data_IF_183361713345
#
_entry.id   IF_183361713345
#
_cell.length_a   1.000
_cell.length_b   1.000
_cell.length_c   1.000
_cell.angle_alpha   90.00
_cell.angle_beta   90.00
_cell.angle_gamma   90.00
#
_symmetry.space_group_name_H-M   'P 1'
#
loop_
_entity.id
_entity.type
_entity.pdbx_description
1 polymer ?
#
# COMPACT_ATOMS: atom_id res chain seq x y z
N UNK A 1 69.41 12.19 4.31
CA UNK A 1 68.93 12.95 3.18
C UNK A 1 69.48 12.28 2.05
N UNK A 2 68.44 11.79 1.51
CA UNK A 2 68.22 12.39 -0.11
C UNK A 2 66.35 12.80 -0.69
N UNK A 3 65.95 13.88 -0.54
CA UNK A 3 64.93 14.90 -1.54
C UNK A 3 63.73 13.55 -1.79
N UNK A 4 62.40 13.85 -1.32
CA UNK A 4 61.24 13.87 -1.76
C UNK A 4 61.02 13.96 -3.37
N UNK A 5 60.09 13.09 -3.81
CA UNK A 5 59.43 13.25 -5.52
C UNK A 5 58.16 13.47 -4.88
N UNK A 6 57.88 14.93 -5.19
CA UNK A 6 56.74 15.29 -5.18
C UNK A 6 55.70 14.79 -7.00
N UNK A 7 54.41 13.63 -6.16
CA UNK A 7 53.63 12.96 -6.86
C UNK A 7 52.49 14.15 -7.55
N UNK A 8 52.37 14.10 -8.72
CA UNK A 8 51.67 15.11 -9.47
C UNK A 8 49.89 14.33 -9.35
N UNK A 9 49.17 15.91 -8.93
CA UNK A 9 47.61 15.86 -8.70
C UNK A 9 47.22 15.46 -9.98
N UNK A 10 46.56 14.20 -10.00
CA UNK A 10 45.81 14.33 -11.40
C UNK A 10 44.23 14.81 -10.75
N UNK A 11 44.00 15.91 -11.93
CA UNK A 11 42.77 16.58 -11.97
C UNK A 11 42.08 15.62 -12.17
N UNK A 12 40.97 15.02 -11.99
CA UNK A 12 39.57 14.60 -11.92
C UNK A 12 38.77 15.84 -12.94
N UNK A 13 37.98 15.13 -13.65
CA UNK A 13 37.20 16.50 -14.10
C UNK A 13 35.88 16.39 -13.37
N UNK A 14 36.18 17.89 -12.96
CA UNK A 14 35.13 17.90 -12.52
C UNK A 14 33.57 17.94 -13.21
N UNK A 15 32.20 17.00 -12.94
CA UNK A 15 31.61 16.95 -13.36
C UNK A 15 30.03 17.86 -12.73
N UNK A 16 30.25 19.33 -13.91
CA UNK A 16 29.36 19.97 -13.50
C UNK A 16 28.24 19.30 -13.40
N UNK A 17 27.90 19.83 -12.11
CA UNK A 17 26.11 19.49 -11.59
C UNK A 17 25.49 19.98 -13.09
N UNK A 18 24.43 19.10 -13.94
CA UNK A 18 23.20 19.56 -14.23
C UNK A 18 22.12 20.42 -13.50
N UNK A 19 21.98 21.60 -14.26
CA UNK A 19 20.45 22.53 -13.10
C UNK A 19 19.57 21.18 -13.33
N UNK A 20 18.41 21.40 -12.76
CA UNK A 20 17.14 20.50 -12.31
C UNK A 20 16.41 20.32 -13.60
N UNK A 21 16.61 22.16 -14.57
CA UNK A 21 15.64 21.91 -15.32
C UNK A 21 15.94 21.39 -16.89
N UNK A 22 17.84 21.50 -16.48
CA UNK A 22 18.41 20.31 -17.51
C UNK A 22 18.31 18.72 -17.39
N UNK A 23 18.69 18.22 -16.12
CA UNK A 23 18.25 17.13 -16.01
C UNK A 23 17.26 16.53 -16.02
N UNK A 24 16.08 17.47 -16.10
CA UNK A 24 14.59 17.12 -16.46
C UNK A 24 14.52 17.04 -17.53
N UNK A 25 14.95 17.67 -18.62
CA UNK A 25 15.15 17.91 -20.45
C UNK A 25 15.67 16.31 -20.55
N UNK A 26 16.59 15.85 -19.71
CA UNK A 26 17.35 15.24 -20.42
C UNK A 26 16.58 13.85 -20.42
N UNK A 27 16.07 13.89 -19.09
CA UNK A 27 15.34 12.70 -18.59
C UNK A 27 14.15 12.42 -19.31
N UNK A 28 13.07 13.32 -19.76
CA UNK A 28 12.45 13.38 -20.96
C UNK A 28 12.53 13.10 -22.21
N UNK A 29 14.10 13.72 -22.94
CA UNK A 29 14.46 13.11 -23.94
C UNK A 29 15.27 11.42 -23.72
N UNK A 30 15.57 10.91 -22.79
CA UNK A 30 15.94 9.55 -22.75
C UNK A 30 14.48 8.99 -22.58
N UNK A 31 13.12 9.56 -22.15
CA UNK A 31 12.18 9.01 -22.26
C UNK A 31 11.30 9.06 -23.48
N UNK A 32 11.84 9.53 -24.15
CA UNK A 32 11.16 9.90 -26.14
C UNK A 32 12.16 8.70 -27.16
N UNK A 33 12.69 8.88 -26.69
CA UNK A 33 14.41 7.90 -27.10
C UNK A 33 14.16 6.12 -26.49
N UNK A 34 13.38 6.06 -26.06
CA UNK A 34 13.23 4.39 -25.25
C UNK A 34 12.78 3.84 -25.99
N UNK A 35 12.79 2.61 -26.45
CA UNK A 35 11.84 1.83 -26.92
C UNK A 35 11.02 1.05 -26.20
N UNK A 36 10.86 1.61 -24.75
CA UNK A 36 9.27 0.83 -23.83
C UNK A 36 8.96 2.45 -23.10
N UNK A 37 7.49 2.30 -22.97
CA UNK A 37 6.98 3.30 -22.69
C UNK A 37 7.58 4.09 -21.03
N UNK A 38 8.13 3.16 -20.41
CA UNK A 38 8.09 3.46 -18.47
C UNK A 38 9.29 4.62 -18.52
N UNK A 39 10.45 5.04 -18.95
CA UNK A 39 11.02 5.93 -18.72
C UNK A 39 10.36 7.23 -18.76
N UNK A 40 9.67 7.52 -20.10
CA UNK A 40 8.89 9.05 -20.42
C UNK A 40 7.88 8.86 -19.10
N UNK A 41 6.97 7.93 -18.88
CA UNK A 41 5.29 8.02 -17.85
C UNK A 41 6.29 7.70 -16.43
N UNK A 42 7.28 7.20 -15.76
CA UNK A 42 7.74 7.68 -14.51
C UNK A 42 8.42 9.22 -14.42
N UNK A 43 9.29 9.63 -15.45
CA UNK A 43 9.78 10.74 -15.46
C UNK A 43 8.08 12.00 -14.89
N UNK A 44 7.17 11.88 -15.85
CA UNK A 44 5.52 12.57 -15.93
C UNK A 44 4.84 12.09 -14.45
N UNK A 45 4.72 11.21 -14.19
CA UNK A 45 4.60 10.63 -12.75
C UNK A 45 5.23 11.79 -12.05
N UNK A 46 6.44 11.28 -11.57
CA UNK A 46 7.17 12.29 -11.05
C UNK A 46 6.50 13.78 -11.02
N UNK A 47 6.85 14.38 -12.17
CA UNK A 47 6.13 15.99 -12.68
C UNK A 47 4.65 16.02 -11.51
N UNK A 48 4.29 15.20 -11.99
CA UNK A 48 2.39 14.83 -11.95
C UNK A 48 2.29 14.97 -10.22
N UNK A 49 3.41 13.77 -9.30
CA UNK A 49 3.50 14.13 -8.08
C UNK A 49 3.26 15.34 -7.54
N UNK A 50 4.91 16.12 -7.90
CA UNK A 50 4.91 17.25 -8.05
C UNK A 50 3.92 18.35 -7.38
N UNK A 51 3.37 18.38 -8.71
CA UNK A 51 2.61 19.06 -8.66
C UNK A 51 1.07 18.61 -8.02
N UNK A 52 0.98 17.69 -7.57
CA UNK A 52 0.00 17.13 -6.67
C UNK A 52 0.26 17.36 -5.29
N UNK A 53 1.46 17.69 -4.53
CA UNK A 53 1.82 17.91 -3.53
C UNK A 53 2.13 19.47 -3.18
N UNK A 54 1.47 20.39 -3.96
CA UNK A 54 1.83 22.07 -3.75
C UNK A 54 0.90 22.41 -2.98
N UNK A 55 0.85 23.44 -2.32
CA UNK A 55 -0.33 23.83 -1.20
C UNK A 55 -1.87 24.47 -2.71
N UNK A 56 -1.19 24.34 -3.67
CA UNK A 56 -2.52 24.77 -4.85
C UNK A 56 -2.50 23.73 -6.12
N UNK A 57 -2.52 22.47 -6.19
CA UNK A 57 -2.09 21.53 -6.78
C UNK A 57 -2.66 21.62 -8.58
N UNK A 58 -3.97 22.40 -8.75
CA UNK A 58 -4.60 22.64 -9.68
C UNK A 58 -3.70 23.98 -10.21
N UNK A 59 -3.38 25.41 -9.72
CA UNK A 59 -2.76 26.00 -10.39
C UNK A 59 -1.21 25.47 -10.73
N UNK A 60 -0.63 24.71 -10.02
CA UNK A 60 0.63 24.07 -10.29
C UNK A 60 0.65 23.25 -11.41
N UNK A 61 -0.25 22.45 -11.81
CA UNK A 61 -0.59 21.48 -13.11
C UNK A 61 -0.45 22.76 -14.15
N UNK A 62 -1.34 23.50 -13.75
CA UNK A 62 -1.66 24.56 -15.05
C UNK A 62 -0.51 25.16 -15.36
N UNK A 63 0.35 25.62 -14.50
CA UNK A 63 1.66 26.56 -14.65
C UNK A 63 2.73 25.45 -15.63
N UNK A 64 2.66 23.85 -14.77
CA UNK A 64 3.88 22.84 -15.63
C UNK A 64 3.09 22.71 -16.57
N UNK A 65 1.90 22.42 -17.21
CA UNK A 65 1.55 22.49 -18.19
C UNK A 65 1.85 23.72 -19.17
N UNK A 66 1.57 24.94 -19.08
CA UNK A 66 2.19 25.96 -19.32
C UNK A 66 3.64 26.15 -19.73
N UNK A 67 4.29 25.91 -19.06
CA UNK A 67 5.61 25.67 -19.06
C UNK A 67 6.33 24.64 -20.06
N UNK A 68 5.79 23.36 -20.31
CA UNK A 68 5.97 22.39 -21.27
C UNK A 68 5.50 22.90 -22.79
N UNK A 69 4.43 23.78 -22.88
CA UNK A 69 3.57 24.32 -23.80
C UNK A 69 4.72 25.58 -24.36
N UNK A 70 4.97 26.30 -23.74
CA UNK A 70 6.21 27.52 -23.98
C UNK A 70 7.62 26.66 -25.03
N UNK A 71 7.59 25.53 -24.14
CA UNK A 71 9.02 24.90 -25.21
C UNK A 71 8.54 24.26 -26.30
N UNK A 72 9.16 24.78 -27.73
CA UNK A 72 9.02 24.60 -28.39
C UNK A 72 9.95 23.37 -28.98
N UNK A 73 9.79 22.18 -28.31
CA UNK A 73 10.65 20.83 -28.22
C UNK A 73 9.92 19.37 -28.54
N UNK A 74 10.68 18.12 -29.00
CA UNK A 74 9.83 17.25 -29.04
C UNK A 74 9.36 16.41 -27.35
N UNK A 75 10.94 16.68 -26.70
CA UNK A 75 10.57 16.15 -25.24
C UNK A 75 9.56 16.92 -24.30
N UNK A 76 9.27 17.98 -24.22
CA UNK A 76 7.96 18.69 -23.32
C UNK A 76 6.71 18.15 -24.46
N UNK A 77 7.08 18.36 -26.13
CA UNK A 77 5.42 17.82 -26.60
C UNK A 77 4.93 16.55 -26.38
N UNK A 78 6.19 15.52 -25.87
CA UNK A 78 5.75 14.16 -24.98
C UNK A 78 5.54 14.24 -24.02
N UNK A 79 6.13 15.10 -23.04
CA UNK A 79 5.44 14.91 -21.73
C UNK A 79 4.39 15.35 -21.63
N UNK A 80 3.84 16.71 -22.80
CA UNK A 80 2.33 17.37 -22.59
C UNK A 80 1.07 16.34 -22.56
N UNK A 81 1.79 15.27 -23.75
CA UNK A 81 0.26 13.99 -24.08
C UNK A 81 0.38 13.49 -23.19
N UNK A 82 1.51 12.78 -22.47
CA UNK A 82 1.50 11.82 -21.30
C UNK A 82 0.83 12.32 -20.40
N UNK A 83 1.42 13.59 -19.60
CA UNK A 83 0.12 14.42 -18.60
C UNK A 83 -1.09 14.72 -18.81
N UNK A 84 -1.80 15.08 -20.17
CA UNK A 84 -2.62 14.85 -20.53
C UNK A 84 -3.86 13.42 -20.79
N UNK A 85 -2.70 12.13 -21.08
CA UNK A 85 -3.54 11.51 -20.88
C UNK A 85 -3.90 10.85 -19.24
N UNK A 86 -2.49 11.22 -18.69
CA UNK A 86 -2.04 10.03 -16.85
C UNK A 86 -3.51 11.29 -16.33
N UNK A 87 -3.58 12.53 -16.59
CA UNK A 87 -4.48 13.05 -15.67
C UNK A 87 -5.99 12.96 -16.25
N UNK A 88 -6.29 12.13 -17.25
CA UNK A 88 -7.66 11.58 -17.61
C UNK A 88 -8.41 13.21 -18.41
N UNK A 89 -7.93 13.97 -18.52
CA UNK A 89 -8.12 14.77 -19.52
C UNK A 89 -8.41 14.83 -21.02
N UNK A 90 -10.21 14.92 -20.95
CA UNK A 90 -10.09 15.05 -22.23
C UNK A 90 -10.02 16.46 -23.87
N UNK A 91 -9.99 17.26 -22.57
CA UNK A 91 -9.95 18.80 -22.92
C UNK A 91 -8.42 19.07 -23.77
N UNK A 92 -7.83 19.16 -22.22
CA UNK A 92 -6.38 18.67 -22.24
C UNK A 92 -5.68 18.15 -23.48
N UNK A 93 -5.77 16.76 -23.41
CA UNK A 93 -5.74 15.99 -24.58
C UNK A 93 -5.62 16.32 -25.74
N UNK A 94 -6.97 16.74 -26.21
CA UNK A 94 -7.63 17.40 -27.74
C UNK A 94 -6.48 19.18 -28.02
N UNK A 95 -6.45 19.62 -26.55
CA UNK A 95 -5.63 20.54 -27.06
C UNK A 95 -3.83 20.47 -27.67
N UNK A 96 -3.55 19.37 -26.48
CA UNK A 96 -2.20 19.13 -26.79
C UNK A 96 -1.66 18.41 -27.96
N UNK A 97 -3.12 17.55 -28.15
CA UNK A 97 -2.84 17.22 -29.84
C UNK A 97 -2.57 18.29 -31.10
N UNK A 98 -4.01 19.11 -30.80
CA UNK A 98 -3.57 20.35 -32.15
C UNK A 98 -2.11 20.51 -31.75
N UNK A 99 -1.68 21.27 -30.76
CA UNK A 99 -0.37 21.72 -30.84
C UNK A 99 0.41 21.16 -31.28
N UNK A 100 0.38 19.71 -31.19
CA UNK A 100 1.66 18.72 -31.57
C UNK A 100 1.58 18.77 -32.85
N UNK A 101 0.06 18.71 -33.53
CA UNK A 101 0.26 18.93 -35.10
C UNK A 101 0.69 19.89 -35.57
N UNK A 102 0.31 21.23 -34.78
CA UNK A 102 0.92 22.40 -35.26
C UNK A 102 2.42 22.76 -35.21
N UNK A 103 3.09 21.89 -34.55
CA UNK A 103 4.35 22.37 -33.98
C UNK A 103 5.10 20.73 -35.52
N UNK A 104 4.63 19.73 -36.24
CA UNK A 104 5.07 19.31 -37.15
C UNK A 104 5.36 18.03 -36.15
N UNK A 105 6.19 18.09 -34.70
CA UNK A 105 6.30 16.98 -34.17
C UNK A 105 6.02 15.78 -33.82
N UNK A 106 6.73 14.64 -34.39
CA UNK A 106 6.73 13.39 -34.55
C UNK A 106 6.63 12.65 -33.34
N UNK A 107 5.94 11.89 -32.70
CA UNK A 107 6.07 11.32 -31.19
C UNK A 107 6.05 9.46 -31.35
N UNK A 108 6.53 8.48 -30.45
CA UNK A 108 6.30 7.26 -30.78
C UNK A 108 4.81 6.92 -30.72
N UNK A 109 4.57 5.93 -31.64
CA UNK A 109 3.37 5.45 -31.66
C UNK A 109 2.96 4.90 -30.26
N UNK A 110 2.89 4.58 -29.79
CA UNK A 110 2.59 3.76 -28.17
C UNK A 110 2.29 5.48 -27.16
N UNK A 111 2.69 6.25 -27.72
CA UNK A 111 2.43 7.49 -27.01
C UNK A 111 1.17 8.15 -27.78
N UNK A 112 1.15 8.53 -28.93
CA UNK A 112 0.32 8.90 -29.37
C UNK A 112 -1.36 7.75 -29.78
N UNK A 113 -1.41 6.61 -29.28
CA UNK A 113 -2.51 5.93 -28.65
C UNK A 113 -2.80 5.60 -27.36
N UNK A 114 -1.80 6.25 -26.18
CA UNK A 114 -1.69 6.17 -25.13
C UNK A 114 -3.60 5.96 -24.33
N UNK A 115 -4.02 6.27 -24.89
CA UNK A 115 -5.46 6.80 -24.75
C UNK A 115 -6.56 5.56 -24.80
N UNK A 116 -5.34 4.81 -25.78
CA UNK A 116 -6.17 3.21 -25.95
C UNK A 116 -5.66 1.90 -25.51
N UNK A 117 -4.93 2.26 -24.40
CA UNK A 117 -4.60 1.27 -23.69
C UNK A 117 -5.79 0.39 -23.08
N UNK A 118 -5.41 -0.95 -22.99
CA UNK A 118 -6.27 -1.78 -22.25
C UNK A 118 -5.89 -2.61 -20.67
N UNK A 119 -7.02 -2.89 -19.87
CA UNK A 119 -6.83 -3.44 -18.57
C UNK A 119 -6.49 -4.77 -18.70
N UNK A 120 -5.62 -5.66 -18.02
CA UNK A 120 -5.67 -7.02 -17.97
C UNK A 120 -6.98 -7.40 -17.37
N UNK A 121 -7.62 -8.67 -18.20
CA UNK A 121 -8.88 -9.47 -17.48
C UNK A 121 -8.38 -9.72 -16.26
N UNK A 122 -7.33 -9.79 -15.40
CA UNK A 122 -7.47 -10.70 -14.04
C UNK A 122 -6.48 -9.82 -12.84
N UNK A 123 -6.76 -9.57 -11.97
CA UNK A 123 -5.70 -8.71 -10.85
C UNK A 123 -5.42 -9.87 -9.94
N UNK A 124 -4.67 -9.28 -9.10
CA UNK A 124 -3.96 -10.42 -8.65
C UNK A 124 -3.42 -10.26 -6.88
N UNK A 125 -3.70 -10.65 -6.20
CA UNK A 125 -3.78 -10.52 -4.49
C UNK A 125 -2.74 -11.53 -3.63
N UNK A 126 -1.83 -10.98 -3.32
CA UNK A 126 -0.97 -11.59 -2.13
C UNK A 126 -0.75 -10.97 -1.20
N UNK A 127 -0.87 -11.89 -0.26
CA UNK A 127 -1.51 -11.46 1.21
C UNK A 127 -0.59 -12.73 2.13
N UNK A 128 -0.08 -12.62 3.43
CA UNK A 128 -0.03 -13.89 4.10
C UNK A 128 -1.19 -14.02 4.88
N UNK A 129 -1.39 -15.45 5.60
CA UNK A 129 -2.16 -15.91 6.54
C UNK A 129 -2.67 -15.02 7.07
N UNK A 130 -1.92 -14.16 7.74
CA UNK A 130 -2.30 -12.64 8.80
C UNK A 130 -3.27 -11.61 7.93
N UNK A 131 -3.10 -11.47 6.62
CA UNK A 131 -3.17 -10.56 6.09
C UNK A 131 -3.14 -9.52 6.64
N UNK A 132 -2.20 -8.77 7.15
CA UNK A 132 -1.67 -7.81 7.74
C UNK A 132 -1.59 -6.64 6.85
N UNK A 133 -1.06 -7.10 5.71
CA UNK A 133 -0.88 -6.59 4.56
C UNK A 133 -1.49 -7.45 3.17
N UNK A 134 -1.96 -6.54 2.38
CA UNK A 134 -2.10 -7.14 1.28
C UNK A 134 -1.56 -6.60 -0.07
N UNK A 135 -1.13 -7.06 -1.14
CA UNK A 135 -0.50 -6.62 -2.28
C UNK A 135 -1.37 -7.23 -3.04
N UNK A 136 -1.58 -5.81 -3.84
CA UNK A 136 -2.54 -5.93 -5.03
C UNK A 136 -1.91 -5.58 -6.57
N UNK A 137 -2.34 -6.48 -7.26
CA UNK A 137 -1.40 -6.08 -8.68
C UNK A 137 -2.84 -5.89 -9.67
N UNK A 138 -2.39 -4.98 -10.63
CA UNK A 138 -3.36 -4.79 -11.60
C UNK A 138 -2.62 -4.36 -13.05
N UNK A 139 -2.74 -5.16 -13.61
CA UNK A 139 -1.97 -5.31 -15.00
C UNK A 139 -2.86 -3.95 -16.40
N UNK A 140 -2.06 -3.67 -17.46
CA UNK A 140 -2.43 -2.52 -18.31
C UNK A 140 -1.67 -2.83 -19.09
N UNK A 141 -2.52 -3.19 -20.88
CA UNK A 141 -1.39 -3.38 -22.05
C UNK A 141 -1.47 -2.16 -22.42
N UNK A 142 -0.32 -1.30 -22.79
CA UNK A 142 -0.40 0.06 -23.47
C UNK A 142 -0.05 -0.67 -25.22
N UNK A 143 -0.50 0.12 -26.25
CA UNK A 143 -0.46 0.15 -27.40
C UNK A 143 1.30 -0.19 -28.19
N UNK A 144 1.17 -1.04 -28.81
CA UNK A 144 2.91 -2.04 -29.28
C UNK A 144 2.95 -2.66 -28.57
N UNK A 145 2.17 -3.18 -27.44
CA UNK A 145 2.30 -4.66 -27.03
C UNK A 145 2.81 -4.34 -25.32
N UNK A 146 3.33 -3.20 -25.00
CA UNK A 146 4.21 -2.86 -23.64
C UNK A 146 3.10 -3.60 -22.61
N UNK A 147 3.39 -4.09 -21.98
CA UNK A 147 3.05 -4.48 -20.63
C UNK A 147 3.46 -3.58 -19.22
N UNK A 148 2.12 -2.98 -18.35
CA UNK A 148 2.58 -2.04 -17.08
C UNK A 148 1.70 -3.18 -15.92
N UNK A 149 2.35 -3.26 -14.96
CA UNK A 149 1.85 -4.19 -13.68
C UNK A 149 1.93 -2.74 -13.07
N UNK A 150 1.01 -2.40 -12.07
CA UNK A 150 1.03 -1.60 -10.79
C UNK A 150 1.18 -2.57 -9.52
N UNK A 151 1.68 -2.64 -8.69
CA UNK A 151 1.63 -3.15 -7.40
C UNK A 151 1.51 -2.15 -6.57
N UNK A 152 0.55 -2.59 -5.43
CA UNK A 152 -0.15 -1.80 -4.36
C UNK A 152 -0.01 -2.51 -2.93
N UNK A 153 0.35 -2.33 -2.10
CA UNK A 153 0.87 -2.26 -0.49
C UNK A 153 -0.45 -1.63 0.16
N UNK A 154 -1.62 -2.86 0.58
CA UNK A 154 -2.68 -2.01 1.27
C UNK A 154 -1.74 -2.74 2.79
N UNK A 155 -1.69 -2.06 4.02
CA UNK A 155 -1.65 -2.08 5.22
C UNK A 155 -2.89 -2.39 5.74
N UNK A 156 -3.25 -3.59 6.16
CA UNK A 156 -4.95 -3.21 6.80
C UNK A 156 -4.47 -3.06 8.42
N UNK A 157 -3.29 -3.44 8.81
CA UNK A 157 -3.54 -2.54 10.36
C UNK A 157 -3.20 -1.34 10.33
N UNK A 158 -3.96 -0.76 9.40
CA UNK A 158 -3.37 0.84 9.57
C UNK A 158 -4.90 1.11 9.35
N UNK A 159 -5.51 0.20 8.78
CA UNK A 159 -7.25 -0.07 8.60
C UNK A 159 -7.03 0.50 6.60
N UNK A 160 -7.07 -0.35 6.43
CA UNK A 160 -6.57 -0.75 4.77
C UNK A 160 -6.26 0.59 4.24
N UNK A 161 -5.07 1.09 4.17
CA UNK A 161 -4.07 2.00 3.70
C UNK A 161 -2.92 2.04 2.86
N UNK A 162 -3.24 2.66 1.92
CA UNK A 162 -2.26 2.22 0.64
C UNK A 162 -0.85 3.19 1.29
N UNK A 163 0.46 1.90 1.97
CA UNK A 163 1.32 2.43 2.02
C UNK A 163 2.60 2.42 1.42
N UNK A 164 2.51 1.66 0.01
CA UNK A 164 3.47 1.58 -0.65
C UNK A 164 3.06 0.81 -2.14
N UNK A 165 3.94 1.39 -3.32
CA UNK A 165 3.32 1.30 -4.68
C UNK A 165 3.82 1.44 -5.82
N UNK A 166 4.31 0.79 -6.65
CA UNK A 166 4.93 1.01 -7.77
C UNK A 166 4.16 0.54 -9.32
N UNK A 167 5.33 1.21 -10.44
CA UNK A 167 4.93 0.63 -11.19
C UNK A 167 6.21 -0.16 -12.30
N UNK A 168 5.85 -1.41 -12.73
CA UNK A 168 7.01 -2.45 -13.47
C UNK A 168 6.66 -2.59 -14.89
N UNK A 169 7.32 -2.57 -15.51
CA UNK A 169 7.55 -2.82 -16.91
C UNK A 169 7.25 -3.94 -17.48
N UNK A 170 6.68 -4.71 -17.02
CA UNK A 170 6.48 -6.45 -17.13
C UNK A 170 5.05 -6.97 -17.21
N UNK A 171 4.53 -7.77 -17.51
CA UNK A 171 3.37 -8.49 -17.53
C UNK A 171 2.87 -8.72 -16.36
N UNK A 172 1.74 -8.59 -16.00
CA UNK A 172 1.69 -8.94 -14.68
C UNK A 172 1.39 -10.66 -14.30
N UNK A 173 2.12 -11.49 -15.04
CA UNK A 173 2.30 -13.14 -15.08
C UNK A 173 4.01 -13.41 -14.82
N UNK A 174 4.13 -11.83 -14.71
CA UNK A 174 6.22 -12.15 -14.60
C UNK A 174 6.21 -11.74 -13.57
N UNK A 175 5.23 -10.77 -12.92
CA UNK A 175 5.90 -10.09 -11.96
C UNK A 175 5.41 -11.01 -10.44
N UNK A 176 4.15 -11.20 -10.24
CA UNK A 176 3.87 -12.16 -9.33
C UNK A 176 4.51 -13.05 -8.70
N UNK A 177 5.07 -14.19 -9.92
CA UNK A 177 6.70 -14.98 -9.08
C UNK A 177 8.06 -13.92 -8.29
N UNK A 178 8.07 -12.91 -8.65
CA UNK A 178 8.79 -12.26 -7.22
C UNK A 178 8.32 -11.60 -6.92
N UNK A 179 7.16 -11.39 -6.31
CA UNK A 179 6.95 -11.19 -4.89
C UNK A 179 6.27 -12.20 -3.75
N UNK A 180 6.28 -13.72 -4.42
CA UNK A 180 6.41 -14.57 -3.32
C UNK A 180 7.65 -14.86 -3.06
N UNK A 181 8.24 -14.58 -2.19
CA UNK A 181 9.34 -14.92 -1.35
C UNK A 181 9.59 -17.27 -1.63
N UNK A 182 10.69 -17.18 -2.68
CA UNK A 182 10.44 -18.71 -2.49
C UNK A 182 10.51 -19.42 -1.69
N UNK A 183 9.48 -20.18 -1.33
CA UNK A 183 8.79 -21.11 -0.37
C UNK A 183 8.43 -20.73 0.59
N UNK A 184 7.67 -19.17 0.32
CA UNK A 184 6.66 -19.31 1.89
C UNK A 184 5.71 -20.16 1.59
N UNK A 185 5.56 -20.60 2.46
CA UNK A 185 4.32 -21.53 2.49
C UNK A 185 2.79 -20.99 3.27
N UNK A 186 3.19 -19.62 3.79
CA UNK A 186 2.13 -18.65 4.67
C UNK A 186 1.30 -17.97 3.32
N UNK A 187 2.53 -17.54 2.40
CA UNK A 187 2.28 -16.16 0.82
C UNK A 187 0.89 -17.29 0.16
N UNK A 188 -0.23 -16.21 0.35
CA UNK A 188 -1.67 -16.83 -0.75
C UNK A 188 -1.27 -15.91 -1.82
N UNK A 189 -1.43 -16.33 -2.73
CA UNK A 189 -1.67 -15.78 -4.15
C UNK A 189 -3.04 -16.16 -4.61
N UNK A 190 -4.22 -15.21 -4.79
CA UNK A 190 -5.41 -15.35 -5.49
C UNK A 190 -5.73 -14.38 -6.76
N UNK A 191 -6.59 -14.88 -7.38
CA UNK A 191 -7.17 -13.97 -8.32
C UNK A 191 -8.39 -13.19 -7.79
N UNK A 192 -8.08 -12.09 -8.09
CA UNK A 192 -9.61 -10.91 -7.68
C UNK A 192 -10.26 -10.49 -8.96
N UNK A 193 -11.10 -9.94 -9.03
CA UNK A 193 -12.18 -9.45 -9.94
C UNK A 193 -11.23 -7.88 -10.29
N UNK A 194 -11.52 -7.78 -11.31
CA UNK A 194 -10.29 -6.13 -11.54
C UNK A 194 -11.25 -4.80 -11.02
N UNK A 195 -12.55 -5.52 -10.85
CA UNK A 195 -13.44 -4.15 -10.12
C UNK A 195 -13.30 -3.86 -8.98
N UNK A 196 -13.15 -5.16 -8.08
CA UNK A 196 -12.80 -5.53 -6.78
C UNK A 196 -11.29 -5.17 -6.69
N UNK A 197 -10.18 -5.06 -7.34
CA UNK A 197 -9.05 -4.70 -7.13
C UNK A 197 -8.49 -2.91 -7.10
N UNK A 198 -9.56 -2.71 -8.23
CA UNK A 198 -9.79 -0.49 -8.71
C UNK A 198 -10.64 -0.51 -7.16
N UNK A 199 -11.62 -0.75 -6.80
CA UNK A 199 -12.33 -0.25 -5.39
C UNK A 199 -11.25 -0.73 -4.26
N UNK A 200 -10.60 -1.70 -4.05
CA UNK A 200 -10.25 -1.48 -3.05
C UNK A 200 -8.85 -0.64 -3.34
N UNK A 201 -7.69 -0.24 -4.14
CA UNK A 201 -6.78 0.32 -4.14
C UNK A 201 -7.27 1.85 -4.51
N UNK A 202 -8.47 1.87 -4.51
CA UNK A 202 -9.10 3.44 -4.63
C UNK A 202 -9.80 3.89 -3.30
N UNK A 203 -10.19 3.06 -2.65
CA UNK A 203 -10.34 3.09 -1.36
C UNK A 203 -9.18 3.33 -0.19
N UNK A 204 -8.06 3.02 -0.84
CA UNK A 204 -6.67 2.53 0.60
C UNK A 204 -5.93 4.05 0.22
N UNK A 205 -5.60 3.97 -1.09
CA UNK A 205 -5.24 5.90 -1.69
C UNK A 205 -6.28 7.14 -0.94
N UNK A 206 -7.14 6.67 -0.91
CA UNK A 206 -8.34 7.76 -0.39
C UNK A 206 -7.81 7.83 0.90
N UNK A 207 -8.18 6.55 2.09
CA UNK A 207 -7.57 6.65 3.40
C UNK A 207 -6.55 7.83 3.48
N UNK A 208 -5.06 6.98 2.71
CA UNK A 208 -3.73 7.69 2.94
C UNK A 208 -4.27 9.19 2.91
N UNK A 209 -4.51 9.82 1.93
CA UNK A 209 -5.08 11.15 1.76
C UNK A 209 -6.16 11.75 3.34
N UNK A 210 -6.51 11.12 3.74
CA UNK A 210 -7.31 11.43 4.97
C UNK A 210 -6.27 11.34 6.11
N UNK A 211 -5.25 10.27 6.17
CA UNK A 211 -4.16 10.01 7.00
C UNK A 211 -3.19 11.27 7.82
N UNK A 212 -2.71 11.06 8.89
CA UNK A 212 -1.53 11.89 9.71
C UNK A 212 -0.54 11.71 8.47
N UNK A 213 -0.28 12.82 8.53
CA UNK A 213 1.12 13.03 7.45
C UNK A 213 1.71 12.65 6.06
N UNK A 214 0.04 12.19 5.03
CA UNK A 214 -0.41 12.45 3.92
C UNK A 214 0.75 12.07 2.69
N UNK A 215 1.76 11.30 3.29
CA UNK A 215 3.02 10.72 2.18
C UNK A 215 3.10 9.26 2.69
N UNK A 216 2.78 8.55 1.10
CA UNK A 216 2.79 7.21 1.55
C UNK A 216 4.20 6.96 1.39
N UNK A 217 4.69 5.97 0.86
CA UNK A 217 6.66 5.83 0.74
C UNK A 217 6.44 6.77 -0.73
N UNK A 218 7.45 6.63 -0.87
CA UNK A 218 8.45 7.77 -2.09
C UNK A 218 8.44 6.86 -3.27
N UNK A 219 8.33 5.41 -3.29
CA UNK A 219 7.93 5.10 -4.67
C UNK A 219 6.78 5.43 -4.84
N UNK A 220 5.43 5.24 -4.18
CA UNK A 220 3.75 5.53 -4.19
C UNK A 220 3.57 6.76 -4.61
N UNK A 221 4.19 7.88 -4.13
CA UNK A 221 4.05 9.20 -4.31
C UNK A 221 4.18 9.37 -5.90
N UNK A 222 5.62 8.68 -6.06
CA UNK A 222 6.05 8.98 -7.98
C UNK A 222 5.80 8.33 -8.39
N UNK A 223 4.44 7.43 -8.16
CA UNK A 223 4.17 5.99 -9.35
C UNK A 223 2.58 6.30 -9.28
N UNK A 224 2.71 6.99 -8.25
CA UNK A 224 0.61 7.11 -7.92
C UNK A 224 -0.24 8.09 -8.99
N UNK A 225 0.50 9.12 -9.98
CA UNK A 225 -0.55 9.47 -11.29
C UNK A 225 -0.42 8.41 -12.23
N UNK A 226 0.62 7.27 -12.48
CA UNK A 226 0.51 6.39 -13.28
C UNK A 226 -0.61 5.20 -12.58
N UNK A 227 -0.32 4.70 -10.96
CA UNK A 227 -1.27 3.95 -10.50
C UNK A 227 -2.89 4.63 -10.91
N UNK A 228 -3.25 5.51 -10.97
CA UNK A 228 -4.60 6.12 -10.67
C UNK A 228 -5.14 6.17 -12.19
N UNK A 229 -4.03 6.59 -13.28
CA UNK A 229 -4.40 6.60 -14.75
C UNK A 229 -4.43 5.04 -14.57
N UNK A 230 -3.85 3.79 -14.77
CA UNK A 230 -4.00 2.72 -15.04
C UNK A 230 -5.15 1.84 -14.23
N UNK A 231 -5.73 2.63 -12.69
CA UNK A 231 -7.29 2.08 -12.05
C UNK A 231 -8.24 2.94 -13.04
N UNK A 232 -8.12 3.84 -13.53
CA UNK A 232 -9.14 4.08 -14.65
C UNK A 232 -9.61 3.67 -15.59
N UNK A 233 -8.99 2.73 -16.38
CA UNK A 233 -8.96 1.48 -17.28
C UNK A 233 -9.54 0.62 -16.47
N UNK A 234 -9.68 -0.15 -15.00
CA UNK A 234 -10.63 -0.76 -14.83
C UNK A 234 -11.91 -0.76 -15.04
N UNK A 235 -12.63 -1.95 -14.74
CA UNK A 235 -14.06 -1.34 -14.55
C UNK A 235 -14.61 -0.64 -13.67
N UNK A 236 -15.69 -0.29 -13.42
CA UNK A 236 -16.04 0.30 -12.28
C UNK A 236 -17.14 -0.61 -11.40
N UNK A 237 -17.86 -0.62 -9.97
CA UNK A 237 -18.67 -1.31 -9.52
C UNK A 237 -18.08 -2.72 -8.48
N UNK A 238 -17.34 -2.58 -8.12
CA UNK A 238 -16.81 -3.59 -7.35
C UNK A 238 -16.42 -3.21 -6.41
N UNK A 239 -16.36 -4.25 -4.79
CA UNK A 239 -16.37 -4.40 -3.78
C UNK A 239 -15.15 -3.59 -3.06
N UNK A 240 -14.94 -2.57 -2.23
CA UNK A 240 -14.11 -1.47 -1.97
C UNK A 240 -13.64 -2.25 -0.67
N UNK A 241 -14.11 -3.30 0.20
CA UNK A 241 -14.06 -3.45 1.51
C UNK A 241 -13.83 -5.25 1.12
N UNK A 242 -12.35 -5.80 1.58
CA UNK A 242 -12.45 -7.06 1.87
C UNK A 242 -12.54 -7.31 3.22
N UNK A 243 -12.75 -6.78 4.31
CA UNK A 243 -12.96 -7.22 5.68
C UNK A 243 -14.39 -7.29 5.72
N UNK A 244 -14.50 -8.30 5.84
CA UNK A 244 -15.99 -8.94 6.72
C UNK A 244 -16.62 -7.85 8.13
N UNK A 245 -16.80 -7.19 7.87
CA UNK A 245 -17.82 -6.68 9.90
C UNK A 245 -18.41 -7.78 9.99
N UNK A 246 -17.99 -8.27 10.95
CA UNK A 246 -18.75 -9.20 11.61
C UNK A 246 -19.42 -8.26 12.87
N UNK A 247 -20.80 -9.10 12.68
CA UNK A 247 -22.17 -8.33 13.57
C UNK A 247 -22.01 -8.93 14.77
N UNK A 248 -22.93 -8.33 15.40
CA UNK A 248 -22.40 -8.74 17.34
C UNK A 248 -22.73 -10.24 17.44
N UNK A 249 -24.24 -10.67 16.79
CA UNK A 249 -23.98 -12.33 16.60
C UNK A 249 -23.39 -12.80 16.24
N UNK A 250 -22.44 -12.78 15.09
CA UNK A 250 -21.49 -13.57 14.51
C UNK A 250 -20.09 -13.50 15.89
N UNK A 251 -20.04 -12.24 16.50
CA UNK A 251 -18.94 -12.14 17.21
C UNK A 251 -19.51 -13.32 18.17
N UNK A 252 -20.77 -13.40 19.01
CA UNK A 252 -21.31 -14.38 19.82
C UNK A 252 -21.37 -15.51 20.01
N UNK A 253 -21.38 -16.01 17.95
CA UNK A 253 -21.24 -17.35 17.64
C UNK A 253 -19.99 -17.77 17.65
N UNK A 254 -18.92 -16.63 17.56
CA UNK A 254 -17.41 -17.11 17.68
C UNK A 254 -16.75 -17.65 19.60
N UNK A 255 -17.63 -16.68 20.24
CA UNK A 255 -17.42 -16.48 21.58
C UNK A 255 -17.56 -17.61 22.00
N UNK A 256 -19.34 -18.11 21.82
CA UNK A 256 -19.73 -19.39 22.74
C UNK A 256 -19.19 -20.94 22.15
N UNK A 257 -18.36 -20.33 20.40
CA UNK A 257 -17.88 -21.98 19.65
C UNK A 257 -16.24 -21.64 20.92
N UNK A 258 -16.19 -20.69 21.08
CA UNK A 258 -14.22 -21.05 22.00
C UNK A 258 -14.57 -21.51 23.38
N UNK A 259 -15.50 -21.06 24.15
CA UNK A 259 -16.02 -21.02 25.13
C UNK A 259 -16.64 -22.84 25.64
N UNK A 260 -17.00 -23.09 24.38
CA UNK A 260 -17.21 -24.59 24.60
C UNK A 260 -16.22 -25.77 23.99
N UNK A 261 -14.95 -24.64 24.02
CA UNK A 261 -13.97 -25.53 23.53
C UNK A 261 -12.84 -25.79 24.64
N UNK A 262 -11.82 -27.19 24.68
CA UNK A 262 -11.34 -27.01 25.74
C UNK A 262 -10.17 -25.86 25.75
N UNK A 263 -9.83 -24.87 25.30
CA UNK A 263 -9.20 -23.71 26.09
C UNK A 263 -10.35 -22.91 26.02
N UNK A 264 -11.44 -22.57 25.93
CA UNK A 264 -12.18 -21.47 26.64
C UNK A 264 -13.06 -22.29 28.10
N UNK A 265 -12.93 -23.44 28.16
CA UNK A 265 -13.84 -23.84 29.06
C UNK A 265 -13.03 -23.32 30.96
N UNK A 266 -11.79 -23.06 31.21
CA UNK A 266 -11.60 -21.96 32.27
C UNK A 266 -12.01 -20.66 31.79
N UNK A 267 -12.46 -20.25 30.76
CA UNK A 267 -13.13 -18.53 30.92
C UNK A 267 -14.95 -18.66 30.61
N UNK A 268 -15.11 -19.66 30.76
CA UNK A 268 -16.99 -19.89 30.66
C UNK A 268 -17.41 -19.46 31.94
N UNK A 269 -16.87 -18.88 32.43
CA UNK A 269 -17.43 -18.07 33.98
C UNK A 269 -18.44 -17.02 33.42
N UNK A 270 -19.50 -16.28 33.80
CA UNK A 270 -20.21 -15.23 33.40
C UNK A 270 -19.69 -13.84 34.02
N UNK A 271 -18.74 -13.75 34.86
CA UNK A 271 -17.61 -12.56 34.62
C UNK A 271 -16.91 -12.44 34.48
N UNK A 272 -16.45 -13.45 33.07
CA UNK A 272 -15.37 -13.23 32.39
C UNK A 272 -15.68 -13.04 30.76
N UNK A 273 -17.16 -13.35 30.39
CA UNK A 273 -17.70 -12.94 29.25
C UNK A 273 -17.33 -11.43 29.04
N UNK A 274 -17.48 -10.30 29.14
CA UNK A 274 -16.98 -9.02 28.92
C UNK A 274 -15.52 -9.12 28.61
N UNK A 275 -14.84 -9.78 28.87
CA UNK A 275 -13.35 -9.65 28.69
C UNK A 275 -12.82 -10.55 27.48
N UNK A 276 -13.84 -11.37 27.13
CA UNK A 276 -13.79 -12.30 25.92
C UNK A 276 -14.48 -11.71 24.66
N UNK A 277 -15.64 -11.70 25.05
CA UNK A 277 -16.56 -10.26 24.20
C UNK A 277 -15.38 -9.07 23.48
N UNK A 278 -14.74 -8.53 24.61
CA UNK A 278 -13.77 -7.47 24.09
C UNK A 278 -12.93 -7.37 23.34
N UNK A 279 -11.80 -8.50 24.02
CA UNK A 279 -10.50 -9.36 22.94
C UNK A 279 -11.37 -9.85 21.80
N UNK A 280 -12.23 -10.81 21.41
CA UNK A 280 -12.48 -10.80 20.12
C UNK A 280 -13.46 -9.78 19.16
N UNK A 281 -13.95 -8.86 20.02
CA UNK A 281 -14.33 -7.51 19.12
C UNK A 281 -12.88 -6.80 18.78
N UNK A 282 -11.74 -6.45 19.65
CA UNK A 282 -10.36 -5.91 18.95
C UNK A 282 -9.96 -6.77 17.90
N UNK A 283 -9.87 -8.04 18.31
CA UNK A 283 -9.42 -8.97 17.38
C UNK A 283 -9.93 -9.03 15.70
N UNK A 284 -11.45 -8.67 15.74
CA UNK A 284 -11.92 -8.85 14.43
C UNK A 284 -11.65 -6.93 13.90
N UNK A 285 -10.58 -6.42 14.31
CA UNK A 285 -10.42 -5.11 13.63
C UNK A 285 -9.02 -5.66 13.24
N UNK A 286 -8.13 -6.98 13.19
CA UNK A 286 -6.80 -7.68 12.41
C UNK A 286 -6.59 -7.39 11.11
N UNK A 287 -7.17 -6.90 10.36
CA UNK A 287 -7.10 -6.46 8.67
C UNK A 287 -7.50 -7.63 8.15
N UNK A 288 -7.76 -9.09 8.61
CA UNK A 288 -8.47 -10.08 7.89
C UNK A 288 -10.05 -10.18 8.70
N UNK A 289 -10.27 -9.33 9.55
CA UNK A 289 -11.71 -9.30 10.39
C UNK A 289 -12.15 -10.91 10.80
N UNK A 290 -11.12 -11.39 11.30
CA UNK A 290 -11.23 -12.80 11.80
C UNK A 290 -10.53 -12.80 13.41
N UNK A 291 -11.35 -12.65 14.30
CA UNK A 291 -11.07 -12.44 15.66
C UNK A 291 -10.35 -13.58 16.22
N UNK A 292 -10.29 -14.76 15.41
CA UNK A 292 -9.56 -16.04 16.35
C UNK A 292 -8.17 -15.82 15.17
N UNK A 293 -7.75 -14.94 14.75
CA UNK A 293 -6.50 -15.33 14.20
C UNK A 293 -5.64 -13.84 14.69
N UNK A 294 -4.26 -14.07 15.26
CA UNK A 294 -3.57 -13.19 15.64
C UNK A 294 -2.23 -13.44 15.67
N UNK A 295 -1.87 -12.40 14.43
CA UNK A 295 -0.57 -11.83 14.50
C UNK A 295 0.29 -11.24 15.93
N UNK A 296 1.51 -11.32 15.83
CA UNK A 296 2.44 -10.93 16.70
C UNK A 296 2.24 -9.54 16.49
N UNK A 297 2.07 -8.55 15.99
CA UNK A 297 1.31 -7.41 15.88
C UNK A 297 0.20 -6.88 16.04
N UNK A 298 -0.65 -7.83 16.28
CA UNK A 298 -1.82 -7.49 16.24
C UNK A 298 -1.84 -7.80 18.40
N UNK A 299 -1.45 -8.73 18.86
CA UNK A 299 -0.81 -9.30 20.46
C UNK A 299 0.24 -7.90 20.62
N UNK A 300 1.00 -7.47 20.18
CA UNK A 300 1.78 -6.32 20.71
C UNK A 300 0.64 -5.39 20.66
N UNK A 301 0.15 -4.86 19.74
CA UNK A 301 -1.08 -3.48 19.97
C UNK A 301 -2.07 -3.95 21.07
N UNK A 302 -2.81 -4.89 21.38
CA UNK A 302 -3.74 -5.30 22.21
C UNK A 302 -3.38 -4.58 23.52
N UNK A 303 -2.18 -5.02 23.48
CA UNK A 303 -1.28 -5.51 24.98
C UNK A 303 -0.64 -4.12 24.70
N UNK A 304 -0.76 -2.96 24.24
CA UNK A 304 0.20 -2.04 24.43
C UNK A 304 -0.64 -1.10 25.61
N UNK A 305 0.17 -0.59 26.63
CA UNK A 305 -0.85 -0.38 27.94
C UNK A 305 -0.97 1.56 27.07
N UNK A 306 -0.09 2.01 26.09
CA UNK A 306 -0.62 3.29 25.70
C UNK A 306 -1.65 3.27 24.60
N UNK A 307 -2.18 2.20 24.10
CA UNK A 307 -3.69 1.97 23.62
C UNK A 307 -4.45 1.87 24.14
N UNK A 308 -5.52 2.49 23.74
CA UNK A 308 -7.03 2.14 24.85
C UNK A 308 -8.14 1.20 24.20
N UNK A 309 -7.24 -0.30 23.99
CA UNK A 309 -8.32 -1.28 22.68
C UNK A 309 -9.19 -1.96 24.00
N UNK A 310 -8.39 -1.93 25.41
CA UNK A 310 -9.78 -2.61 26.73
C UNK A 310 -9.98 -1.63 27.37
N UNK A 311 -11.41 -1.40 27.26
CA UNK A 311 -11.77 -0.54 28.53
C UNK A 311 -11.67 -1.39 29.85
N UNK A 312 -10.80 -0.05 30.34
CA UNK A 312 -10.23 0.12 32.07
C UNK A 312 -11.34 -0.32 33.23
N UNK A 313 -12.69 -0.61 32.65
CA UNK A 313 -13.64 -0.80 33.18
C UNK A 313 -14.26 -2.16 33.01
N UNK A 314 -13.54 -2.87 32.04
CA UNK A 314 -13.75 -4.04 31.92
C UNK A 314 -13.27 -5.27 33.11
N UNK A 315 -14.64 -6.27 33.41
CA UNK A 315 -13.88 -6.63 34.90
C UNK A 315 -12.56 -7.71 34.08
N UNK A 316 -11.85 -8.06 34.78
CA UNK A 316 -10.20 -8.59 34.85
C UNK A 316 -10.07 -8.46 34.01
N UNK A 317 -9.43 -7.17 33.35
CA UNK A 317 -8.64 -6.82 32.17
C UNK A 317 -7.39 -7.66 32.48
N UNK A 318 -6.84 -7.71 33.61
CA UNK A 318 -5.67 -7.98 34.27
C UNK A 318 -4.91 -9.25 33.23
N UNK A 319 -6.21 -10.42 33.09
CA UNK A 319 -6.15 -11.59 32.79
C UNK A 319 -6.37 -11.61 31.05
N UNK A 320 -6.07 -10.93 30.42
CA UNK A 320 -6.38 -10.04 28.93
C UNK A 320 -4.89 -11.04 28.06
N UNK A 321 -4.23 -11.24 28.60
CA UNK A 321 -2.44 -11.60 28.29
C UNK A 321 -2.84 -13.64 28.07
N UNK A 322 -3.60 -14.01 29.66
CA UNK A 322 -3.79 -15.44 29.53
C UNK A 322 -5.37 -15.64 28.87
N UNK A 323 -5.76 -14.66 28.67
CA UNK A 323 -7.44 -14.88 27.46
C UNK A 323 -6.09 -15.34 26.13
N UNK A 324 -5.57 -14.51 25.48
CA UNK A 324 -5.19 -14.30 24.70
C UNK A 324 -3.99 -15.59 24.12
N UNK A 325 -3.53 -15.83 25.01
CA UNK A 325 -2.77 -17.04 24.85
C UNK A 325 -4.14 -18.42 24.22
N UNK A 326 -4.77 -18.41 24.94
CA UNK A 326 -5.74 -19.60 24.51
C UNK A 326 -6.54 -19.84 23.81
N UNK A 327 -7.14 -18.19 23.15
CA UNK A 327 -7.51 -17.83 22.22
C UNK A 327 -6.84 -17.85 20.99
N UNK A 328 -5.26 -17.81 20.87
CA UNK A 328 -4.46 -17.96 19.96
C UNK A 328 -4.20 -19.68 19.63
N UNK A 329 -3.99 -20.44 20.75
CA UNK A 329 -4.37 -21.59 20.63
C UNK A 329 -4.96 -22.33 19.67
N UNK A 330 -6.50 -21.98 20.27
CA UNK A 330 -7.39 -22.53 20.25
C UNK A 330 -7.95 -22.14 18.46
N UNK A 331 -7.66 -20.58 18.11
CA UNK A 331 -8.26 -20.55 16.72
C UNK A 331 -7.06 -20.55 15.78
N UNK A 332 -5.82 -20.50 16.32
CA UNK A 332 -4.95 -21.24 14.99
C UNK A 332 -5.09 -22.61 14.74
N UNK A 333 -5.18 -23.00 16.08
CA UNK A 333 -5.50 -24.38 15.77
C UNK A 333 -6.68 -24.73 15.29
N UNK A 334 -7.88 -24.24 15.15
CA UNK A 334 -9.40 -24.11 13.98
C UNK A 334 -8.70 -23.47 12.79
N UNK A 335 -8.16 -22.97 12.32
CA UNK A 335 -7.89 -22.44 11.13
C UNK A 335 -6.47 -23.12 10.55
N UNK A 336 -5.94 -23.74 11.34
CA UNK A 336 -4.70 -25.07 10.74
C UNK A 336 -3.90 -24.00 10.37
N UNK A 337 -3.51 -23.27 11.09
CA UNK A 337 -2.23 -22.23 10.92
C UNK A 337 -1.14 -23.26 11.86
N UNK A 338 0.31 -23.23 11.13
CA UNK A 338 1.79 -23.83 11.15
C UNK A 338 1.88 -23.40 12.75
N UNK A 339 2.41 -24.05 13.34
CA UNK A 339 3.10 -24.29 14.61
C UNK A 339 3.79 -22.66 14.91
N UNK A 340 4.87 -22.59 14.04
CA UNK A 340 5.83 -21.32 13.96
C UNK A 340 5.05 -20.36 14.06
N UNK A 341 3.85 -19.63 13.63
CA UNK A 341 3.02 -18.90 13.32
C UNK A 341 2.36 -18.90 14.97
N UNK A 342 1.84 -19.74 15.14
CA UNK A 342 1.11 -19.84 16.94
C UNK A 342 2.08 -19.38 17.91
N UNK A 343 3.31 -20.30 17.99
CA UNK A 343 4.69 -20.14 18.76
C UNK A 343 5.22 -18.12 18.85
N UNK A 344 5.60 -17.74 17.61
CA UNK A 344 5.70 -16.18 17.56
C UNK A 344 4.62 -15.36 18.21
N UNK A 345 3.09 -15.65 17.90
CA UNK A 345 2.16 -15.33 18.38
C UNK A 345 1.90 -14.92 20.20
N UNK A 346 2.67 -16.27 20.43
CA UNK A 346 2.64 -16.65 22.42
C UNK A 346 3.59 -15.86 22.29
N UNK A 347 4.61 -15.50 21.78
CA UNK A 347 6.61 -14.87 22.21
C UNK A 347 6.17 -13.66 22.13
N UNK A 348 4.82 -12.96 21.45
CA UNK A 348 4.78 -11.48 21.27
C UNK A 348 3.23 -11.00 22.44
N UNK A 349 3.21 -12.22 22.96
CA UNK A 349 2.09 -12.27 24.68
C UNK A 349 3.20 -12.42 25.58
N UNK A 350 4.02 -12.61 25.48
CA UNK A 350 5.21 -13.36 26.35
C UNK A 350 5.87 -11.77 26.76
N UNK A 351 6.04 -11.13 25.55
CA UNK A 351 6.69 -9.99 25.35
C UNK A 351 5.91 -8.70 26.18
N UNK A 352 5.13 -8.93 26.41
CA UNK A 352 4.21 -7.84 26.12
C UNK A 352 3.67 -7.80 28.16
N UNK A 353 3.23 -8.71 28.01
CA UNK A 353 2.02 -9.18 29.53
C UNK A 353 2.69 -8.29 30.89
N UNK A 354 3.91 -8.37 30.62
CA UNK A 354 4.43 -7.92 32.14
C UNK A 354 3.86 -6.39 32.18
N UNK A 355 4.16 -5.48 31.30
CA UNK A 355 4.21 -3.79 30.60
C UNK A 355 2.65 -3.68 30.68
N UNK A 356 1.81 -4.45 30.49
CA UNK A 356 0.64 -4.41 29.90
C UNK A 356 -0.40 -4.46 31.66
N UNK A 357 -0.29 -5.68 32.54
CA UNK A 357 -0.37 -5.85 33.78
C UNK A 357 0.13 -5.08 34.41
N UNK A 358 1.57 -4.19 34.77
CA UNK A 358 1.79 -3.43 35.51
C UNK A 358 0.76 -1.93 35.45
N UNK A 359 0.40 -1.51 34.34
CA UNK A 359 -0.21 -0.22 34.06
C UNK A 359 -1.98 -0.76 34.25
N UNK A 360 -2.31 -1.75 33.78
CA UNK A 360 -3.65 -2.00 34.50
C UNK A 360 -3.90 -2.00 35.77
N UNK A 361 -3.06 -2.17 36.77
CA UNK A 361 -2.30 -2.07 38.46
C UNK A 361 -2.49 -0.75 38.92
N UNK A 362 -1.73 -0.31 37.90
CA UNK A 362 -1.26 1.28 38.17
C UNK A 362 -2.57 2.15 38.06
N UNK A 363 -3.42 1.83 37.04
CA UNK A 363 -5.11 2.43 37.08
C UNK A 363 -6.22 2.21 38.27
N UNK A 364 -6.12 0.99 38.50
CA UNK A 364 -6.83 0.62 39.99
C UNK A 364 -6.25 1.28 41.04
N UNK A 365 -4.96 2.04 41.10
CA UNK A 365 -4.63 2.36 41.82
C UNK A 365 -4.57 4.14 42.03
N UNK A 366 -5.26 4.77 40.91
CA UNK A 366 -5.28 5.96 41.02
C UNK A 366 -6.83 6.28 41.57
N UNK A 367 -6.67 6.92 42.83
CA UNK A 367 -8.19 7.64 42.91
C UNK A 367 -8.73 8.75 42.20
N UNK A 368 -9.89 7.99 41.63
CA UNK A 368 -11.27 8.73 41.63
C UNK A 368 -10.92 10.29 41.88
N UNK A 369 -10.33 11.48 41.24
CA UNK A 369 -10.47 12.97 41.40
C UNK A 369 -12.12 13.68 41.10
#
# INVERSE_FOLDING_TARGET
MPKSKKRAKSRRPQQRRASPETSLLDALRDGVDSPTPGPLLGAVGLLLSVAAGADDPGATLADLVRSLSAADRVETSAALLAIATLTVDAELRRRVRREIADRGHVLPRWLVELDRSEPVDRAVEVSTVFRDADELLVGVTVPGGHSLTAVVRIDNELGAVATDGYVVQSPLASVVPLLIEDGDPDVRVRDVPPADARARITAALAELDLGPGRVGSERLVESRPLVEWMLSLLPEGGQGSVLRELSADDLDEVADGFLAGPWGSSWSDDDLRPLVDEVLAAGSANGIGDPLVWSPWNVGRLLDPRLPYLDSTTPHVDRAPDLLRDLIRHGHAARGLRQELTDDALAAVDASADAFIAAVRALDDEPLT
#
